data_IF_435159339614
#
_entry.id   IF_435159339614
#
_cell.length_a   1.000
_cell.length_b   1.000
_cell.length_c   1.000
_cell.angle_alpha   90.00
_cell.angle_beta   90.00
_cell.angle_gamma   90.00
#
_symmetry.space_group_name_H-M   'P 1'
#
loop_
_entity.id
_entity.type
_entity.pdbx_description
1 polymer ?
#
# COMPACT_ATOMS: atom_id res chain seq x y z
N UNK A 1 -5.24 -28.24 -1.81
CA UNK A 1 -5.12 -28.66 -3.00
C UNK A 1 -4.50 -27.88 -4.45
N UNK A 2 -3.17 -28.38 -4.71
CA UNK A 2 -2.63 -27.50 -5.72
C UNK A 2 -3.20 -26.61 -6.21
N UNK A 3 -2.58 -25.15 -6.30
CA UNK A 3 -3.30 -24.08 -6.98
C UNK A 3 -2.95 -24.39 -8.71
N UNK A 4 -3.76 -23.68 -9.20
CA UNK A 4 -3.77 -24.79 -10.50
C UNK A 4 -3.29 -22.82 -11.22
N UNK A 5 -2.65 -22.63 -12.15
CA UNK A 5 -2.64 -21.41 -12.90
C UNK A 5 -2.69 -21.27 -14.76
N UNK A 6 -2.84 -20.33 -15.00
CA UNK A 6 -3.34 -20.12 -16.09
C UNK A 6 -2.83 -19.26 -16.78
N UNK A 7 -2.33 -18.55 -18.43
CA UNK A 7 -2.07 -17.43 -18.74
C UNK A 7 -3.13 -16.26 -18.47
N UNK A 8 -3.03 -15.28 -18.10
CA UNK A 8 -4.02 -13.52 -18.17
C UNK A 8 -3.86 -12.94 -19.02
N UNK A 9 -4.27 -12.71 -19.74
CA UNK A 9 -3.92 -11.69 -20.87
C UNK A 9 -4.63 -10.21 -19.71
N UNK A 10 -4.29 -8.85 -19.82
CA UNK A 10 -4.03 -7.73 -19.08
C UNK A 10 -4.05 -6.51 -20.49
N UNK A 11 -4.45 -5.44 -19.62
CA UNK A 11 -5.05 -4.67 -20.37
C UNK A 11 -5.17 -4.95 -22.60
N UNK A 12 -6.11 -5.69 -22.62
CA UNK A 12 -6.41 -6.49 -24.23
C UNK A 12 -5.66 -6.90 -24.97
N UNK A 13 -4.34 -7.84 -24.09
CA UNK A 13 -3.54 -8.47 -24.13
C UNK A 13 -2.33 -8.07 -24.22
N UNK A 14 -1.77 -6.49 -24.06
CA UNK A 14 -0.66 -5.94 -24.20
C UNK A 14 0.55 -6.42 -23.16
N UNK A 15 -0.27 -6.89 -22.01
CA UNK A 15 0.47 -7.78 -21.21
C UNK A 15 0.20 -9.14 -21.04
N UNK A 16 0.91 -9.94 -20.28
CA UNK A 16 0.47 -11.64 -19.59
C UNK A 16 1.15 -11.51 -18.61
N UNK A 17 0.23 -12.52 -18.08
CA UNK A 17 1.21 -13.16 -16.52
C UNK A 17 -0.24 -14.45 -16.42
N UNK A 18 1.10 -14.97 -15.69
CA UNK A 18 0.29 -16.41 -14.90
C UNK A 18 -0.26 -16.10 -13.71
N UNK A 19 -1.54 -16.98 -13.30
CA UNK A 19 -2.58 -16.17 -12.76
C UNK A 19 -2.92 -17.38 -12.25
N UNK A 20 -3.68 -17.61 -10.89
CA UNK A 20 -4.43 -18.67 -10.21
C UNK A 20 -5.96 -18.32 -11.25
N UNK A 21 -6.50 -19.51 -11.32
CA UNK A 21 -7.51 -19.95 -12.22
C UNK A 21 -8.86 -19.68 -11.37
N UNK A 22 -9.02 -19.22 -10.05
CA UNK A 22 -9.63 -19.28 -8.86
C UNK A 22 -10.16 -17.67 -8.79
N UNK A 23 -9.23 -16.75 -9.11
CA UNK A 23 -9.18 -15.47 -8.38
C UNK A 23 -10.82 -15.20 -9.78
N UNK A 24 -11.14 -14.00 -8.95
CA UNK A 24 -12.30 -13.64 -9.86
C UNK A 24 -11.86 -12.12 -10.07
N UNK A 25 -12.15 -11.78 -11.54
CA UNK A 25 -11.77 -10.35 -11.88
C UNK A 25 -12.69 -9.33 -11.65
N UNK A 26 -12.24 -8.29 -11.02
CA UNK A 26 -12.72 -7.31 -10.38
C UNK A 26 -13.96 -6.65 -11.45
N UNK A 27 -13.17 -6.56 -12.99
CA UNK A 27 -13.76 -5.75 -13.78
C UNK A 27 -15.77 -6.56 -13.96
N UNK A 28 -15.74 -7.57 -13.71
CA UNK A 28 -17.11 -7.98 -13.78
C UNK A 28 -18.14 -7.69 -13.51
N UNK A 29 -17.58 -7.11 -11.98
CA UNK A 29 -18.48 -6.71 -10.94
C UNK A 29 -18.78 -5.11 -10.83
N UNK A 30 -17.30 -4.73 -11.36
CA UNK A 30 -17.18 -3.06 -11.18
C UNK A 30 -16.56 -2.75 -12.07
N UNK A 31 -17.09 -0.92 -12.34
CA UNK A 31 -15.85 -0.66 -13.19
C UNK A 31 -14.42 -0.63 -12.51
N UNK A 32 -13.64 -0.20 -13.07
CA UNK A 32 -12.25 -0.48 -12.64
C UNK A 32 -11.37 0.78 -13.21
N UNK A 33 -10.34 1.86 -13.18
CA UNK A 33 -9.70 2.69 -13.89
C UNK A 33 -9.15 1.51 -14.47
N UNK A 34 -8.86 2.43 -15.99
CA UNK A 34 -8.27 1.95 -17.24
C UNK A 34 -6.75 1.21 -17.22
N UNK A 35 -6.14 1.99 -16.01
CA UNK A 35 -4.95 2.21 -15.94
C UNK A 35 -4.56 0.40 -14.66
N UNK A 36 -5.57 -0.02 -14.44
CA UNK A 36 -5.54 -0.37 -13.47
C UNK A 36 -6.84 -2.02 -14.01
N UNK A 37 -5.65 -3.39 -13.12
CA UNK A 37 -6.49 -4.91 -13.58
C UNK A 37 -6.75 -5.12 -11.95
N UNK A 38 -7.81 -5.63 -11.77
CA UNK A 38 -7.92 -6.00 -10.15
C UNK A 38 -8.50 -7.33 -10.11
N UNK A 39 -7.52 -8.07 -9.41
CA UNK A 39 -8.08 -9.43 -8.79
C UNK A 39 -8.49 -10.08 -7.63
N UNK A 40 -9.39 -10.83 -7.14
CA UNK A 40 -9.76 -11.03 -5.88
C UNK A 40 -10.04 -12.44 -5.77
N UNK A 41 -9.22 -13.11 -4.32
CA UNK A 41 -9.64 -14.46 -4.20
C UNK A 41 -10.59 -14.75 -3.58
N UNK A 42 -11.25 -16.13 -3.69
CA UNK A 42 -13.12 -16.61 -4.02
C UNK A 42 -12.89 -16.81 -2.48
N UNK A 43 -11.51 -17.81 -2.06
CA UNK A 43 -11.39 -18.42 -0.90
C UNK A 43 -11.16 -17.40 0.42
N UNK A 44 -10.06 -16.32 -0.29
CA UNK A 44 -9.43 -15.57 0.87
C UNK A 44 -9.55 -14.11 1.07
N UNK A 45 -9.16 -13.31 1.43
CA UNK A 45 -9.42 -11.88 1.64
C UNK A 45 -8.27 -11.48 0.85
N UNK A 46 -7.33 -12.34 -0.07
CA UNK A 46 -5.95 -11.64 -0.98
C UNK A 46 -6.59 -10.65 -2.09
N UNK A 47 -5.98 -9.77 -2.03
CA UNK A 47 -6.33 -9.64 -3.63
C UNK A 47 -5.10 -9.14 -4.28
N UNK A 48 -4.74 -8.61 -5.32
CA UNK A 48 -3.88 -8.33 -6.06
C UNK A 48 -4.49 -7.15 -7.50
N UNK A 49 -3.48 -5.89 -7.17
CA UNK A 49 -3.70 -5.09 -8.16
C UNK A 49 -2.62 -5.12 -8.97
N UNK A 50 -2.83 -4.84 -10.20
CA UNK A 50 -2.12 -4.50 -10.85
C UNK A 50 -1.96 -2.96 -11.78
N UNK A 51 -1.25 -1.97 -11.73
CA UNK A 51 -1.12 -0.79 -11.69
C UNK A 51 0.03 -0.16 -12.65
N UNK A 52 -0.36 0.68 -13.79
CA UNK A 52 0.19 1.04 -14.48
C UNK A 52 0.37 2.87 -14.27
N UNK A 53 1.34 3.31 -13.65
CA UNK A 53 1.46 4.69 -13.28
C UNK A 53 3.11 5.49 -14.01
N UNK A 54 2.70 6.48 -14.18
CA UNK A 54 3.75 7.62 -14.52
C UNK A 54 4.96 7.52 -13.48
N UNK A 55 6.48 7.38 -14.58
CA UNK A 55 7.53 7.10 -13.94
C UNK A 55 7.88 8.70 -12.94
N UNK A 56 8.08 7.91 -11.64
CA UNK A 56 8.52 8.38 -9.89
C UNK A 56 10.33 9.41 -10.35
N UNK A 57 9.97 10.36 -10.75
CA UNK A 57 11.47 11.37 -10.76
C UNK A 57 11.87 11.41 -9.88
N UNK A 58 12.53 10.92 -8.26
CA UNK A 58 12.90 11.78 -7.50
C UNK A 58 13.50 12.62 -7.80
N UNK A 59 13.33 14.19 -6.68
CA UNK A 59 14.18 15.38 -7.22
C UNK A 59 15.92 15.16 -6.92
N UNK A 60 16.51 15.88 -8.11
CA UNK A 60 18.05 16.16 -7.89
C UNK A 60 18.42 15.98 -7.07
N UNK A 61 19.67 15.43 -7.17
CA UNK A 61 20.54 15.33 -5.82
C UNK A 61 21.48 16.75 -5.05
N UNK A 62 20.86 16.53 -4.11
CA UNK A 62 21.21 17.61 -3.52
C UNK A 62 22.40 17.03 -2.39
N UNK A 63 23.35 17.17 -2.37
CA UNK A 63 24.48 16.75 -1.34
C UNK A 63 25.12 18.19 -0.86
N UNK A 64 24.64 17.82 0.60
CA UNK A 64 24.62 18.68 1.84
C UNK A 64 25.82 18.35 2.24
N UNK A 65 27.09 19.43 1.89
CA UNK A 65 27.84 18.93 2.93
C UNK A 65 28.23 20.06 3.98
N UNK A 66 28.03 19.95 5.82
CA UNK A 66 28.03 20.34 6.43
C UNK A 66 29.81 20.25 6.99
N UNK A 67 30.63 21.38 6.65
CA UNK A 67 32.14 21.37 7.26
C UNK A 67 32.34 22.49 8.30
N UNK A 68 32.46 21.37 8.92
CA UNK A 68 32.80 22.09 10.53
C UNK A 68 34.06 22.01 10.73
N UNK A 69 35.12 23.59 10.78
CA UNK A 69 36.50 23.65 11.36
C UNK A 69 36.63 24.93 12.68
N UNK A 70 37.06 24.34 13.63
CA UNK A 70 37.62 25.08 14.47
C UNK A 70 38.92 25.55 14.48
N UNK A 71 38.84 27.23 14.91
CA UNK A 71 40.05 27.14 15.12
C UNK A 71 41.40 27.16 16.06
N UNK A 72 42.45 27.43 15.86
CA UNK A 72 43.19 27.57 17.27
C UNK A 72 43.17 28.01 18.05
N UNK A 73 42.60 29.54 18.08
CA UNK A 73 41.55 30.15 18.89
C UNK A 73 40.00 30.12 20.06
N UNK A 74 39.72 28.62 19.06
CA UNK A 74 38.53 28.32 19.41
C UNK A 74 37.36 28.90 19.08
N UNK A 75 37.44 29.42 17.39
CA UNK A 75 36.39 29.66 16.77
C UNK A 75 35.91 28.20 16.05
N UNK A 76 34.56 28.45 15.84
CA UNK A 76 34.28 26.85 15.47
C UNK A 76 33.28 27.76 14.31
N UNK A 77 33.35 27.41 12.90
CA UNK A 77 32.75 27.92 11.68
C UNK A 77 32.10 26.64 11.21
N UNK A 78 30.73 26.30 11.29
CA UNK A 78 29.91 25.78 10.39
C UNK A 78 29.68 26.02 9.29
N UNK A 79 29.66 25.77 8.30
CA UNK A 79 29.33 26.78 7.10
C UNK A 79 28.94 25.14 6.31
N UNK A 80 27.50 25.37 5.92
CA UNK A 80 26.65 24.56 4.85
C UNK A 80 26.62 24.92 4.02
N UNK A 81 27.06 24.28 2.99
CA UNK A 81 26.78 24.01 1.06
C UNK A 81 26.30 23.24 0.64
N UNK A 82 25.26 23.92 0.18
CA UNK A 82 24.32 23.15 -0.85
C UNK A 82 24.62 23.04 -2.08
N UNK A 83 25.16 21.86 -2.68
CA UNK A 83 25.50 21.83 -4.21
C UNK A 83 24.50 21.07 -5.15
N UNK A 84 23.74 21.61 -5.78
CA UNK A 84 23.09 21.10 -7.29
C UNK A 84 24.20 20.44 -8.42
N UNK A 85 23.94 19.41 -8.52
CA UNK A 85 24.73 18.52 -9.33
C UNK A 85 24.01 18.23 -10.49
N UNK A 86 24.26 18.36 -11.80
CA UNK A 86 23.66 17.42 -12.41
C UNK A 86 24.14 15.81 -12.50
N UNK A 87 23.25 15.18 -12.44
CA UNK A 87 23.48 13.57 -12.35
C UNK A 87 24.92 13.08 -13.03
N UNK A 88 24.93 13.37 -14.40
CA UNK A 88 26.10 13.71 -15.75
C UNK A 88 27.14 13.77 -15.37
N UNK A 89 27.17 14.52 -14.13
CA UNK A 89 28.50 15.05 -13.74
C UNK A 89 29.98 14.42 -12.72
N UNK A 90 28.49 13.25 -12.42
CA UNK A 90 29.30 12.26 -11.72
C UNK A 90 30.09 11.08 -12.23
N UNK A 91 31.02 10.72 -11.08
CA UNK A 91 31.78 9.45 -11.65
C UNK A 91 30.56 8.29 -11.85
N UNK A 92 31.08 7.39 -12.51
CA UNK A 92 30.24 6.20 -12.78
C UNK A 92 29.67 5.47 -12.14
N UNK A 93 30.34 5.08 -10.80
CA UNK A 93 30.27 4.36 -9.38
C UNK A 93 29.63 4.97 -8.48
N UNK A 94 28.91 6.22 -8.25
CA UNK A 94 28.56 7.26 -8.23
C UNK A 94 27.12 7.33 -8.47
N UNK A 95 26.98 7.21 -9.93
CA UNK A 95 25.80 7.94 -10.52
C UNK A 95 24.85 6.11 -10.40
N UNK A 96 25.70 4.84 -10.29
CA UNK A 96 24.99 3.79 -9.80
C UNK A 96 24.47 3.67 -9.02
N UNK A 97 25.44 4.20 -7.69
CA UNK A 97 24.41 4.03 -6.48
C UNK A 97 23.35 5.22 -6.70
N UNK A 98 23.42 6.30 -6.49
CA UNK A 98 22.13 7.11 -6.68
C UNK A 98 21.05 6.67 -7.57
N UNK A 99 21.29 6.25 -8.30
CA UNK A 99 20.49 5.70 -9.48
C UNK A 99 19.43 4.35 -8.94
N UNK A 100 20.48 3.76 -8.42
CA UNK A 100 19.66 2.83 -7.25
C UNK A 100 18.98 3.47 -5.88
N UNK A 101 19.14 4.06 -5.44
CA UNK A 101 18.94 4.88 -4.58
C UNK A 101 17.85 5.87 -4.88
N UNK A 102 17.35 6.32 -6.03
CA UNK A 102 16.47 6.62 -6.48
C UNK A 102 15.72 5.89 -6.66
N UNK A 103 15.59 4.34 -6.99
CA UNK A 103 14.63 3.01 -7.61
C UNK A 103 14.34 2.89 -6.08
N UNK A 104 14.69 3.01 -5.29
CA UNK A 104 14.48 2.61 -4.05
C UNK A 104 13.29 3.29 -3.33
N UNK A 105 13.77 4.57 -3.68
CA UNK A 105 12.69 5.72 -3.33
C UNK A 105 11.73 5.85 -3.84
N UNK A 106 11.55 5.47 -5.08
CA UNK A 106 10.81 5.37 -6.50
C UNK A 106 9.48 4.09 -5.85
N UNK A 107 10.31 3.15 -5.18
CA UNK A 107 9.72 1.73 -4.62
C UNK A 107 8.73 2.02 -3.45
N UNK A 108 9.03 2.86 -2.28
CA UNK A 108 8.88 3.48 -1.18
C UNK A 108 7.48 4.27 -1.26
N UNK A 109 7.87 5.26 -2.26
CA UNK A 109 6.91 6.19 -2.58
C UNK A 109 6.01 5.53 -3.44
N UNK A 110 5.60 4.62 -4.50
CA UNK A 110 4.46 4.31 -4.71
C UNK A 110 3.69 3.36 -3.39
N UNK A 111 4.52 2.75 -2.91
CA UNK A 111 3.86 1.76 -1.46
C UNK A 111 3.07 3.02 -0.70
N UNK A 112 3.87 3.92 -0.51
CA UNK A 112 3.04 4.85 0.87
C UNK A 112 1.78 5.61 -0.17
N UNK A 113 2.14 5.95 -1.68
CA UNK A 113 0.87 7.06 -2.12
C UNK A 113 -0.51 6.27 -2.09
N UNK A 114 -0.33 5.19 -2.12
CA UNK A 114 -1.77 4.68 -2.13
C UNK A 114 -2.86 4.25 -0.50
N UNK A 115 -2.10 4.57 0.54
CA UNK A 115 -2.01 4.92 1.82
C UNK A 115 -2.65 6.27 2.44
N UNK A 116 -4.07 6.27 2.72
CA UNK A 116 -5.10 7.63 3.04
C UNK A 116 -4.86 7.53 4.62
N UNK A 117 -4.86 8.80 5.15
CA UNK A 117 -5.34 8.46 6.43
C UNK A 117 -7.21 8.28 6.75
N UNK A 118 -7.29 7.28 7.42
CA UNK A 118 -6.54 6.90 9.22
C UNK A 118 -5.23 5.81 8.76
N UNK A 119 -5.26 5.24 7.57
CA UNK A 119 -4.34 4.34 7.70
C UNK A 119 -3.02 5.20 7.03
N UNK A 120 -2.77 3.70 7.86
CA UNK A 120 -0.71 3.92 8.15
C UNK A 120 0.03 2.69 8.52
N UNK A 121 1.33 2.87 8.00
CA UNK A 121 2.07 1.62 8.13
C UNK A 121 2.47 1.57 9.52
N UNK A 122 2.30 -0.20 9.37
CA UNK A 122 2.64 -0.63 10.66
C UNK A 122 3.85 -0.53 11.40
N UNK A 123 4.67 -0.94 10.71
CA UNK A 123 6.14 -0.66 11.04
C UNK A 123 7.03 0.33 10.07
N UNK A 124 7.97 0.54 10.00
CA UNK A 124 8.71 1.34 9.32
C UNK A 124 9.09 0.38 8.12
N UNK A 125 8.97 0.77 6.41
CA UNK A 125 9.61 -0.11 5.18
C UNK A 125 10.64 -0.38 5.44
N UNK A 126 11.03 -1.89 5.10
CA UNK A 126 12.27 -2.34 4.75
C UNK A 126 12.90 -1.63 3.61
N UNK A 127 14.22 -1.85 3.16
CA UNK A 127 14.62 -1.29 1.67
C UNK A 127 14.28 -2.23 0.78
N UNK A 128 13.26 -1.99 -0.52
CA UNK A 128 13.36 -3.18 -1.55
C UNK A 128 14.39 -3.55 -1.86
N UNK A 129 14.26 -4.83 -2.36
CA UNK A 129 14.95 -6.31 -2.62
C UNK A 129 14.91 -6.23 -4.40
N UNK A 130 16.01 -6.03 -4.98
CA UNK A 130 16.20 -6.17 -6.19
C UNK A 130 16.00 -7.04 -7.03
N UNK A 131 15.00 -7.78 -8.05
CA UNK A 131 15.00 -9.19 -8.58
C UNK A 131 15.22 -8.66 -9.56
N UNK A 132 15.63 -9.53 -10.41
CA UNK A 132 15.64 -9.99 -11.98
C UNK A 132 14.42 -10.55 -12.86
N UNK A 133 13.12 -9.68 -13.36
CA UNK A 133 12.45 -10.43 -14.39
C UNK A 133 12.76 -11.98 -14.94
N UNK A 134 12.31 -12.66 -15.33
CA UNK A 134 12.61 -13.86 -16.25
C UNK A 134 12.16 -13.33 -17.33
N UNK A 135 11.23 -12.96 -18.10
CA UNK A 135 10.78 -12.65 -19.23
C UNK A 135 11.99 -11.67 -19.91
N UNK A 136 11.91 -12.13 -21.06
CA UNK A 136 13.00 -11.18 -21.64
C UNK A 136 12.83 -9.37 -22.31
N UNK A 137 11.12 -9.64 -22.41
CA UNK A 137 10.38 -7.70 -22.33
C UNK A 137 10.76 -7.03 -20.85
N UNK A 138 11.11 -7.72 -19.56
CA UNK A 138 11.17 -6.84 -18.79
C UNK A 138 12.87 -7.29 -17.91
N UNK A 139 13.24 -8.08 -18.33
CA UNK A 139 14.79 -8.66 -18.04
C UNK A 139 16.05 -7.76 -17.94
N UNK A 140 15.79 -6.36 -18.95
CA UNK A 140 16.57 -5.37 -18.94
C UNK A 140 16.23 -3.98 -17.89
N UNK A 141 14.99 -3.94 -17.61
CA UNK A 141 14.33 -2.96 -16.38
C UNK A 141 14.55 -3.64 -15.06
N UNK A 142 14.97 -2.47 -14.66
CA UNK A 142 15.49 -2.78 -13.15
C UNK A 142 13.57 -3.23 -12.30
N UNK A 143 13.64 -3.62 -11.22
CA UNK A 143 12.63 -4.58 -10.58
C UNK A 143 12.81 -4.97 -9.57
N UNK A 144 12.01 -4.28 -8.34
CA UNK A 144 12.27 -4.72 -7.21
C UNK A 144 10.83 -4.95 -5.92
N UNK A 145 10.83 -5.91 -4.99
CA UNK A 145 10.17 -6.28 -4.08
C UNK A 145 10.35 -5.53 -2.42
N UNK A 146 9.37 -4.98 -2.45
CA UNK A 146 8.88 -4.05 -1.32
C UNK A 146 7.64 -4.75 -0.25
N UNK A 147 7.65 -5.54 0.56
CA UNK A 147 6.59 -6.10 1.51
C UNK A 147 6.60 -4.89 2.95
N UNK A 148 5.33 -4.69 3.05
CA UNK A 148 5.08 -3.84 4.11
C UNK A 148 4.00 -4.35 5.20
N UNK A 149 3.69 -3.95 6.36
CA UNK A 149 2.23 -4.12 6.75
C UNK A 149 1.70 -2.89 6.79
N UNK A 150 0.52 -2.79 6.03
CA UNK A 150 -0.84 -1.36 6.33
C UNK A 150 -1.63 -1.85 7.49
N UNK A 151 -2.14 -0.95 8.72
CA UNK A 151 -2.93 -0.80 9.48
C UNK A 151 -4.49 0.46 8.62
N UNK A 152 -5.38 -0.53 8.31
CA UNK A 152 -6.58 0.02 7.81
C UNK A 152 -7.46 -0.03 8.61
N UNK A 153 -8.26 1.49 9.08
CA UNK A 153 -9.31 1.45 10.03
C UNK A 153 -10.33 1.18 8.96
N UNK A 154 -11.54 0.10 9.62
CA UNK A 154 -13.00 0.15 8.83
C UNK A 154 -13.78 1.64 9.68
N UNK A 155 -14.06 2.29 8.95
CA UNK A 155 -15.38 2.89 8.61
C UNK A 155 -16.56 3.21 10.23
N UNK A 156 -16.44 3.35 11.60
CA UNK A 156 -17.53 2.92 11.60
C UNK A 156 -18.33 3.02 11.26
N UNK A 157 -19.85 2.25 10.90
CA UNK A 157 -21.11 1.80 10.48
C UNK A 157 -21.71 2.76 11.38
N UNK A 158 -22.02 4.28 11.28
CA UNK A 158 -22.96 4.63 12.16
C UNK A 158 -24.52 3.94 11.32
N UNK A 159 -24.76 3.01 12.64
CA UNK A 159 -26.43 2.58 12.54
C UNK A 159 -26.95 3.38 12.47
N UNK A 160 -28.32 3.22 11.90
CA UNK A 160 -29.17 4.10 12.05
C UNK A 160 -30.21 4.88 13.08
N UNK A 161 -30.22 5.97 13.86
CA UNK A 161 -30.24 6.32 14.74
C UNK A 161 -31.61 5.84 15.47
N UNK A 162 -31.27 5.21 16.50
CA UNK A 162 -32.64 4.46 17.27
C UNK A 162 -34.30 5.18 17.09
N UNK A 163 -35.06 4.83 16.65
CA UNK A 163 -36.62 5.26 16.84
C UNK A 163 -37.20 5.71 17.74
N UNK A 164 -36.57 5.53 18.81
CA UNK A 164 -37.07 5.75 20.85
C UNK A 164 -36.92 7.21 21.22
N UNK A 165 -35.94 8.19 20.33
CA UNK A 165 -35.60 9.05 20.94
C UNK A 165 -36.61 10.62 20.19
N UNK A 166 -37.14 9.91 19.48
CA UNK A 166 -38.19 11.66 18.84
C UNK A 166 -39.69 12.14 19.44
N UNK A 167 -40.12 10.81 20.57
CA UNK A 167 -41.52 10.85 21.01
C UNK A 167 -41.34 11.41 22.37
N UNK A 168 -40.06 11.55 23.37
CA UNK A 168 -39.87 12.37 24.07
C UNK A 168 -40.10 13.81 24.16
N UNK A 169 -39.62 14.47 22.99
CA UNK A 169 -39.51 16.00 22.76
C UNK A 169 -40.94 16.49 22.55
N UNK A 170 -41.74 15.55 22.62
CA UNK A 170 -43.14 16.03 22.09
C UNK A 170 -44.17 16.43 23.30
N UNK A 171 -43.99 15.19 24.65
CA UNK A 171 -44.75 15.52 26.04
C UNK A 171 -43.81 16.12 27.11
N UNK A 172 -43.08 16.91 26.70
CA UNK A 172 -42.42 18.33 27.31
C UNK A 172 -42.91 19.42 27.01
N UNK A 173 -43.93 19.31 26.09
CA UNK A 173 -44.34 20.70 25.98
C UNK A 173 -45.74 20.90 26.31
N UNK A 174 -46.43 19.87 26.83
CA UNK A 174 -48.06 20.37 27.79
C UNK A 174 -47.17 20.18 29.11
N UNK A 175 -46.96 20.15 30.01
CA UNK A 175 -46.76 20.37 31.51
C UNK A 175 -45.99 21.57 31.60
N UNK A 176 -46.22 22.69 31.49
CA UNK A 176 -45.81 24.33 32.13
C UNK A 176 -47.26 24.44 32.89
N UNK A 177 -46.72 24.00 33.89
CA UNK A 177 -47.99 24.51 35.18
C UNK A 177 -47.61 24.10 36.31
N UNK A 178 -46.91 24.02 37.13
CA UNK A 178 -46.35 23.55 38.09
C UNK A 178 -44.47 25.11 38.99
N UNK A 179 -44.50 25.12 39.99
CA UNK A 179 -43.50 26.06 40.48
C UNK A 179 -42.69 25.25 40.41
N UNK A 180 -41.04 25.51 40.58
CA UNK A 180 -40.32 24.68 40.21
C UNK A 180 -39.21 24.08 41.75
N UNK A 181 -38.28 22.72 41.80
CA UNK A 181 -38.42 22.15 42.86
C UNK A 181 -36.64 22.44 42.09
N UNK A 182 -35.64 21.97 43.55
CA UNK A 182 -34.14 21.99 43.04
C UNK A 182 -33.63 21.08 42.26
N UNK A 183 -32.43 21.57 41.32
CA UNK A 183 -31.95 21.00 40.19
C UNK A 183 -31.64 19.56 40.97
N UNK A 184 -31.92 18.33 40.48
CA UNK A 184 -31.32 16.94 40.42
C UNK A 184 -30.24 16.66 39.11
N UNK A 185 -28.68 16.32 39.41
CA UNK A 185 -27.83 16.29 38.69
C UNK A 185 -27.63 15.43 37.32
N UNK A 186 -26.90 15.88 36.15
CA UNK A 186 -27.68 15.02 34.84
C UNK A 186 -26.58 13.32 35.00
N UNK A 187 -27.16 12.65 35.47
CA UNK A 187 -26.35 11.40 35.27
C UNK A 187 -26.16 11.26 33.51
N UNK A 188 -25.17 11.70 32.99
CA UNK A 188 -24.83 11.69 31.58
C UNK A 188 -23.59 10.55 31.43
N UNK A 189 -23.98 9.31 31.97
CA UNK A 189 -22.73 7.99 31.33
C UNK A 189 -22.34 8.59 29.70
N UNK A 190 -21.44 9.03 29.69
CA UNK A 190 -20.52 8.77 28.07
C UNK A 190 -20.27 7.39 28.07
N UNK A 191 -21.01 6.62 26.90
CA UNK A 191 -19.78 5.61 26.46
C UNK A 191 -19.19 6.17 26.26
N UNK A 192 -18.02 4.97 26.31
CA UNK A 192 -16.48 5.97 25.81
C UNK A 192 -16.33 5.14 24.27
N UNK A 193 -15.32 6.07 23.79
CA UNK A 193 -15.73 5.95 22.45
C UNK A 193 -15.07 4.54 22.02
N UNK A 194 -15.89 3.32 21.20
CA UNK A 194 -15.59 2.50 20.88
C UNK A 194 -14.28 2.91 19.94
N UNK A 195 -13.05 1.82 20.21
CA UNK A 195 -12.11 2.34 19.29
C UNK A 195 -12.59 1.86 18.00
N UNK A 196 -12.32 2.46 16.52
CA UNK A 196 -12.70 2.11 15.26
C UNK A 196 -12.00 0.65 14.85
N UNK A 197 -12.68 -0.62 14.33
CA UNK A 197 -12.10 -1.71 14.36
C UNK A 197 -10.91 -1.55 13.42
N UNK A 198 -9.53 -1.86 13.52
CA UNK A 198 -8.77 -1.87 12.68
C UNK A 198 -7.91 -3.13 12.07
N UNK A 199 -7.65 -3.43 11.16
CA UNK A 199 -7.42 -4.24 10.16
C UNK A 199 -5.97 -4.54 9.98
N UNK A 200 -5.49 -5.37 9.84
CA UNK A 200 -3.63 -5.70 9.88
C UNK A 200 -3.68 -6.16 7.92
N UNK A 201 -2.89 -5.46 7.67
CA UNK A 201 -3.11 -6.13 5.90
C UNK A 201 -1.65 -6.15 5.37
N UNK A 202 -1.01 -7.16 5.38
CA UNK A 202 0.74 -7.67 5.09
C UNK A 202 0.36 -7.33 3.53
N UNK A 203 1.11 -6.46 2.76
CA UNK A 203 1.06 -6.33 1.42
C UNK A 203 2.31 -6.87 0.67
N UNK A 204 2.63 -7.37 -0.56
CA UNK A 204 3.63 -7.86 -1.36
C UNK A 204 3.77 -6.38 -2.60
N UNK A 205 4.29 -5.76 -2.50
CA UNK A 205 4.58 -5.34 -3.91
C UNK A 205 5.67 -5.01 -4.86
N UNK A 206 5.33 -5.62 -6.35
CA UNK A 206 6.68 -5.43 -7.36
C UNK A 206 6.27 -4.10 -7.68
N UNK A 207 7.96 -3.70 -7.96
CA UNK A 207 7.74 -2.39 -8.72
C UNK A 207 8.82 -3.01 -9.93
N UNK A 208 8.48 -2.65 -11.01
CA UNK A 208 9.06 -2.86 -12.72
C UNK A 208 9.31 -1.24 -13.08
N UNK A 209 10.56 -0.66 -13.41
CA UNK A 209 10.72 0.66 -13.46
C UNK A 209 11.19 0.68 -15.27
N UNK A 210 10.29 1.25 -16.20
CA UNK A 210 10.53 1.17 -17.18
C UNK A 210 11.13 2.62 -18.12
N UNK A 211 12.03 3.28 -17.46
CA UNK A 211 12.54 4.48 -18.02
C UNK A 211 12.30 5.33 -19.23
N UNK A 212 12.41 4.17 -20.31
CA UNK A 212 12.31 4.58 -21.32
C UNK A 212 10.83 5.11 -22.38
N UNK A 213 9.79 4.26 -21.44
CA UNK A 213 8.73 4.39 -21.43
C UNK A 213 7.73 5.42 -20.78
N UNK A 214 8.33 6.21 -19.73
CA UNK A 214 8.31 6.91 -18.50
C UNK A 214 6.80 6.49 -17.53
N UNK A 215 7.29 4.94 -17.52
CA UNK A 215 6.14 4.13 -16.84
C UNK A 215 7.15 3.43 -15.42
N UNK A 216 6.09 3.59 -14.81
CA UNK A 216 6.28 2.36 -13.29
C UNK A 216 4.70 1.35 -13.59
N UNK A 217 5.70 0.03 -13.60
CA UNK A 217 4.46 -0.85 -13.41
C UNK A 217 4.50 -1.36 -11.85
N UNK A 218 3.52 -0.99 -11.66
CA UNK A 218 3.24 -1.51 -10.20
C UNK A 218 2.02 -2.92 -9.58
N UNK A 219 2.55 -3.79 -8.88
CA UNK A 219 2.02 -4.72 -8.96
C UNK A 219 2.26 -5.35 -7.11
N UNK A 220 0.93 -5.30 -6.76
CA UNK A 220 0.21 -4.98 -4.88
C UNK A 220 -0.48 -6.52 -4.96
N UNK A 221 0.13 -7.26 -4.36
CA UNK A 221 -0.59 -8.29 -3.19
C UNK A 221 -1.23 -8.43 -2.04
N UNK A 222 -2.43 -7.69 -1.67
CA UNK A 222 -2.71 -7.53 -0.35
C UNK A 222 -3.26 -8.91 0.50
N UNK A 223 -2.58 -9.39 1.54
CA UNK A 223 -2.61 -10.37 2.17
C UNK A 223 -3.85 -9.74 3.71
N UNK A 224 -4.94 -9.41 4.05
CA UNK A 224 -5.86 -9.46 5.33
C UNK A 224 -5.06 -10.71 6.44
N UNK A 225 -4.47 -9.79 7.32
CA UNK A 225 -4.02 -10.31 8.75
C UNK A 225 -4.66 -10.74 10.09
N UNK A 226 -6.18 -9.77 10.06
CA UNK A 226 -6.72 -9.68 11.21
C UNK A 226 -7.74 -10.72 11.26
N UNK A 227 -8.46 -10.98 9.95
CA UNK A 227 -8.96 -12.44 9.80
C UNK A 227 -8.47 -13.60 10.58
N UNK A 228 -7.08 -13.97 10.27
CA UNK A 228 -6.07 -14.77 11.38
C UNK A 228 -6.10 -15.05 12.98
N UNK A 229 -6.26 -13.13 13.07
CA UNK A 229 -6.06 -13.24 14.97
C UNK A 229 -7.27 -13.14 16.00
N UNK A 230 -7.98 -12.94 15.29
CA UNK A 230 -9.42 -12.46 16.25
C UNK A 230 -10.08 -13.51 16.16
N UNK A 231 -10.38 -14.77 15.84
CA UNK A 231 -10.52 -15.92 16.47
C UNK A 231 -9.52 -16.57 17.26
N UNK A 232 -10.20 -16.50 18.38
CA UNK A 232 -8.74 -17.20 19.53
C UNK A 232 -9.45 -18.47 19.45
N UNK A 233 -9.74 -19.04 18.60
CA UNK A 233 -9.78 -20.66 18.54
C UNK A 233 -8.31 -21.24 18.81
N UNK A 234 -8.53 -22.27 20.30
CA UNK A 234 -7.27 -22.48 21.13
C UNK A 234 -6.82 -24.19 20.20
N UNK A 235 -6.45 -23.94 18.63
CA UNK A 235 -6.59 -25.26 18.16
C UNK A 235 -5.20 -25.13 17.39
N UNK A 236 -5.01 -23.80 16.76
CA UNK A 236 -3.83 -23.34 16.03
C UNK A 236 -3.92 -23.25 14.74
N UNK A 237 -4.98 -23.38 14.23
CA UNK A 237 -5.40 -23.07 12.75
C UNK A 237 -4.93 -22.16 12.26
N UNK A 238 -5.05 -21.14 12.66
CA UNK A 238 -5.17 -19.74 12.74
C UNK A 238 -3.77 -19.39 11.98
N UNK A 239 -2.67 -19.96 12.97
CA UNK A 239 -1.37 -20.05 12.48
C UNK A 239 -0.92 -20.67 11.16
N UNK A 240 -1.56 -21.87 11.23
CA UNK A 240 -1.63 -22.87 9.54
C UNK A 240 -2.09 -21.94 8.97
N UNK A 241 -3.45 -21.50 8.86
CA UNK A 241 -3.65 -20.42 7.87
C UNK A 241 -3.19 -19.48 7.38
N UNK A 242 -2.45 -18.62 8.01
CA UNK A 242 -1.71 -17.22 7.65
C UNK A 242 -0.30 -17.91 7.21
N UNK A 243 0.33 -19.34 7.13
CA UNK A 243 1.34 -19.38 6.92
C UNK A 243 1.21 -20.05 5.08
N UNK A 244 -0.10 -20.62 5.46
CA UNK A 244 -0.33 -20.89 4.06
C UNK A 244 -0.62 -20.09 2.48
N UNK A 245 -1.37 -18.83 3.92
CA UNK A 245 -1.85 -17.59 2.58
C UNK A 245 -0.21 -16.86 2.58
N UNK A 246 0.75 -16.47 3.19
CA UNK A 246 1.98 -16.08 3.17
C UNK A 246 2.70 -16.91 2.22
N UNK A 247 3.08 -18.47 1.99
CA UNK A 247 2.95 -19.04 0.91
C UNK A 247 2.29 -19.36 -0.08
N UNK A 248 1.21 -18.78 -0.38
CA UNK A 248 0.28 -18.92 -1.06
C UNK A 248 0.87 -16.98 -2.15
N UNK A 249 0.63 -15.99 -1.50
CA UNK A 249 1.43 -15.15 -1.77
C UNK A 249 2.81 -14.64 -2.25
N UNK A 250 3.42 -15.72 -1.48
CA UNK A 250 4.60 -15.71 -2.16
C UNK A 250 5.18 -16.35 -3.51
N UNK A 251 4.34 -17.62 -3.35
CA UNK A 251 4.18 -18.13 -4.96
C UNK A 251 3.59 -17.16 -6.02
N UNK A 252 2.46 -16.71 -5.85
CA UNK A 252 1.78 -15.21 -6.59
C UNK A 252 2.78 -14.52 -7.31
N UNK A 253 3.50 -13.36 -6.18
CA UNK A 253 4.56 -12.75 -6.53
C UNK A 253 6.26 -13.76 -7.40
N UNK A 254 6.48 -14.55 -7.21
CA UNK A 254 7.27 -15.49 -7.79
C UNK A 254 6.84 -16.11 -9.51
N UNK A 255 5.66 -16.01 -9.08
CA UNK A 255 4.91 -16.44 -11.04
C UNK A 255 4.73 -14.71 -11.52
N UNK A 256 4.81 -13.70 -10.61
CA UNK A 256 5.09 -12.90 -11.64
C UNK A 256 6.04 -12.50 -12.12
N UNK A 257 7.22 -12.39 -11.10
CA UNK A 257 8.44 -12.67 -11.26
C UNK A 257 9.00 -13.40 -12.84
N UNK A 258 8.33 -14.50 -13.02
CA UNK A 258 8.99 -15.60 -13.98
C UNK A 258 8.11 -15.54 -15.05
N UNK A 259 6.76 -14.96 -15.24
CA UNK A 259 6.12 -15.12 -16.09
C UNK A 259 5.03 -13.63 -16.79
N UNK A 260 5.21 -12.95 -16.01
CA UNK A 260 4.77 -11.06 -16.05
C UNK A 260 5.90 -11.03 -17.39
N UNK A 261 5.04 -10.46 -18.42
CA UNK A 261 5.54 -10.22 -20.20
C UNK A 261 4.61 -9.04 -20.70
N UNK A 262 5.43 -8.57 -21.26
CA UNK A 262 5.01 -7.24 -22.05
C UNK A 262 4.92 -7.81 -23.81
N UNK A 263 3.82 -7.86 -23.94
CA UNK A 263 3.79 -7.81 -25.93
C UNK A 263 3.76 -6.74 -26.26
N UNK A 264 3.12 -5.69 -25.86
CA UNK A 264 2.82 -4.82 -26.56
C UNK A 264 3.64 -3.48 -25.83
N UNK A 265 4.46 -2.65 -26.09
CA UNK A 265 4.87 -1.68 -25.90
C UNK A 265 4.22 -0.15 -26.12
N UNK A 266 3.72 -0.04 -27.01
CA UNK A 266 2.65 0.64 -27.17
C UNK A 266 1.45 1.12 -26.41
N UNK A 267 1.39 0.05 -25.33
CA UNK A 267 0.40 0.45 -24.53
C UNK A 267 1.11 1.95 -23.42
N UNK A 268 2.35 1.60 -23.34
CA UNK A 268 3.01 2.92 -22.82
C UNK A 268 3.61 4.16 -23.13
N UNK A 269 3.27 4.27 -24.84
CA UNK A 269 3.46 5.13 -25.80
C UNK A 269 2.88 6.43 -25.40
N UNK A 270 3.43 7.94 -24.90
CA UNK A 270 3.18 9.14 -24.59
C UNK A 270 2.88 10.04 -26.03
#
# INVERSE_FOLDING_TARGET
>A
MATTYRLRELYGGAITVELPTDLIDSSDIRQIPDHQEVFLSRETLTSIIIEINNYVEAPDPITTETTTTTTASGITTTSTTTTVFSEADLPPEQRLQHSSEHDLAAAAYHFTDVISPPDRLASPLPLAEKVSMASPSLAQFPAYVLPGTIVSYEPVRRGPPPQGQIQQQQQQQQQQLAPPQPAGAPNGASNPPTNPASSLEHVQQLLVRMQPYETDLCVRINTPLKEFTAATDQNGDSSQRLRHEEQFTAEILRRFIATLDVKEFSLFAV
#
